data_IF_792868341302
#
_entry.id   IF_792868341302
#
_cell.length_a   1.000
_cell.length_b   1.000
_cell.length_c   1.000
_cell.angle_alpha   90.00
_cell.angle_beta   90.00
_cell.angle_gamma   90.00
#
_symmetry.space_group_name_H-M   'P 1'
#
loop_
_entity.id
_entity.type
_entity.pdbx_description
1 polymer ?
#
# COMPACT_ATOMS: atom_id res chain seq x y z
N UNK A 1 -4.05 18.96 19.46
CA UNK A 1 -4.07 16.91 18.98
C UNK A 1 -3.62 16.76 17.76
N UNK A 2 -3.20 17.28 16.59
CA UNK A 2 -2.38 16.42 15.22
C UNK A 2 -1.52 15.90 15.65
N UNK A 3 -0.76 15.42 16.27
CA UNK A 3 0.75 14.48 16.50
C UNK A 3 0.36 13.43 16.38
N UNK A 4 -0.70 12.63 17.34
CA UNK A 4 -0.93 11.38 16.89
C UNK A 4 -1.34 10.52 15.72
N UNK A 5 -2.38 11.62 14.86
CA UNK A 5 -2.63 11.08 13.96
C UNK A 5 -2.13 11.00 12.53
N UNK A 6 -0.96 12.30 12.63
CA UNK A 6 0.03 12.48 11.64
C UNK A 6 0.69 11.28 12.21
N UNK A 7 1.36 10.90 13.39
CA UNK A 7 2.06 9.52 13.53
C UNK A 7 2.16 8.16 12.79
N UNK A 8 0.30 8.07 12.82
CA UNK A 8 -0.01 6.53 12.24
C UNK A 8 -0.06 6.79 10.82
N UNK A 9 0.02 7.70 10.46
CA UNK A 9 0.20 7.66 8.97
C UNK A 9 1.59 7.72 8.30
N UNK A 10 2.57 8.09 8.96
CA UNK A 10 3.58 8.16 8.66
C UNK A 10 4.27 6.72 9.12
N UNK A 11 3.76 6.07 10.00
CA UNK A 11 4.19 4.45 10.24
C UNK A 11 3.34 3.71 8.86
N UNK A 12 2.60 3.64 8.79
CA UNK A 12 1.47 3.11 7.24
C UNK A 12 2.16 3.29 6.08
N UNK A 13 2.67 4.52 5.86
CA UNK A 13 3.26 5.00 4.55
C UNK A 13 4.70 4.44 4.48
N UNK A 14 5.26 3.93 6.09
CA UNK A 14 6.33 3.65 5.84
C UNK A 14 6.62 1.95 5.85
N UNK A 15 5.45 1.50 5.91
CA UNK A 15 4.98 0.12 6.04
C UNK A 15 4.56 -0.61 4.49
N UNK A 16 4.10 0.28 3.45
CA UNK A 16 3.59 0.78 2.65
C UNK A 16 5.28 0.56 1.49
N UNK A 17 5.87 1.83 1.73
CA UNK A 17 7.37 1.48 0.95
C UNK A 17 8.13 0.64 1.12
N UNK A 18 8.17 -0.06 2.35
CA UNK A 18 8.69 -1.23 2.89
C UNK A 18 8.14 -2.54 2.40
N UNK A 19 6.97 -2.71 1.95
CA UNK A 19 6.52 -3.76 1.17
C UNK A 19 7.62 -3.35 -0.25
N UNK A 20 6.90 -2.62 -1.23
CA UNK A 20 7.63 -2.00 -2.27
C UNK A 20 8.71 -2.46 -2.68
N UNK A 21 10.03 -2.32 -1.21
CA UNK A 21 11.64 -2.35 -1.25
C UNK A 21 11.31 -4.13 -1.11
N UNK A 22 10.69 -4.65 -0.36
CA UNK A 22 10.75 -6.02 0.21
C UNK A 22 10.38 -7.18 -1.38
N UNK A 23 9.26 -6.75 -1.97
CA UNK A 23 8.81 -6.74 -2.94
C UNK A 23 9.97 -6.85 -4.27
N UNK A 24 10.66 -6.06 -4.37
CA UNK A 24 11.57 -5.76 -5.49
C UNK A 24 12.84 -6.84 -4.86
N UNK A 25 13.26 -6.77 -3.84
CA UNK A 25 14.20 -7.54 -3.48
C UNK A 25 13.87 -9.20 -3.75
N UNK A 26 12.42 -9.78 -2.98
CA UNK A 26 12.01 -10.75 -3.45
C UNK A 26 11.80 -11.06 -5.02
N UNK A 27 11.81 -9.99 -5.96
CA UNK A 27 11.67 -10.58 -7.47
C UNK A 27 13.07 -10.45 -8.02
N UNK A 28 14.35 -9.93 -6.92
CA UNK A 28 15.54 -10.71 -7.71
C UNK A 28 16.03 -11.56 -7.12
N UNK A 29 15.69 -12.40 -5.84
CA UNK A 29 15.50 -13.80 -5.48
C UNK A 29 15.16 -14.57 -6.31
N UNK A 30 13.87 -14.01 -6.86
CA UNK A 30 13.08 -14.95 -8.25
C UNK A 30 13.83 -15.32 -9.01
N UNK A 31 14.44 -14.30 -9.43
CA UNK A 31 15.10 -14.36 -10.76
C UNK A 31 16.58 -15.15 -10.52
N UNK A 32 17.04 -14.42 -9.57
CA UNK A 32 18.77 -15.51 -9.22
C UNK A 32 18.54 -16.59 -9.19
N UNK A 33 17.31 -17.23 -8.55
CA UNK A 33 16.66 -18.51 -8.32
C UNK A 33 16.53 -20.23 -9.06
N UNK A 34 15.67 -18.26 -10.05
CA UNK A 34 15.51 -19.43 -11.34
C UNK A 34 16.45 -19.51 -12.56
N UNK A 35 17.57 -18.46 -12.71
CA UNK A 35 18.71 -18.06 -13.46
C UNK A 35 20.41 -19.45 -13.03
N UNK A 36 19.64 -19.84 -12.10
CA UNK A 36 21.13 -20.61 -11.54
C UNK A 36 21.13 -22.07 -11.90
N UNK A 37 22.52 -22.57 -12.26
CA UNK A 37 23.27 -23.80 -12.67
C UNK A 37 22.31 -24.38 -11.69
N UNK A 38 21.87 -26.09 -12.34
CA UNK A 38 21.70 -27.02 -11.07
C UNK A 38 22.49 -27.42 -10.02
N UNK A 39 23.82 -27.03 -10.16
CA UNK A 39 25.19 -27.93 -8.89
C UNK A 39 24.76 -27.60 -8.04
N UNK A 40 24.16 -25.67 -7.34
CA UNK A 40 25.12 -25.02 -6.51
C UNK A 40 23.88 -25.70 -5.06
N UNK A 41 24.47 -25.21 -4.49
CA UNK A 41 23.10 -24.98 -3.00
C UNK A 41 22.51 -24.71 -2.58
N UNK A 42 21.22 -25.49 -3.07
CA UNK A 42 19.76 -24.67 -3.37
C UNK A 42 19.31 -23.74 -1.83
N UNK A 43 19.02 -24.67 -0.63
CA UNK A 43 18.69 -24.67 0.49
C UNK A 43 18.86 -23.06 0.87
N UNK A 44 19.97 -21.99 0.61
CA UNK A 44 20.03 -20.75 1.16
C UNK A 44 19.15 -19.69 0.59
N UNK A 45 18.90 -19.91 -1.00
CA UNK A 45 18.42 -19.11 -1.59
C UNK A 45 16.60 -19.30 -1.35
N UNK A 46 16.30 -20.70 -1.37
CA UNK A 46 14.73 -21.20 -0.66
C UNK A 46 14.50 -20.37 0.35
N UNK A 47 15.46 -20.82 1.29
CA UNK A 47 15.38 -19.78 2.68
C UNK A 47 15.25 -18.10 2.56
N UNK A 48 15.73 -17.52 1.77
CA UNK A 48 15.64 -16.51 1.81
C UNK A 48 14.49 -16.11 0.82
N UNK A 49 13.90 -16.48 -0.05
CA UNK A 49 12.74 -16.29 -0.76
C UNK A 49 11.51 -16.88 0.66
N UNK A 50 11.82 -17.82 1.54
CA UNK A 50 10.56 -18.15 2.27
C UNK A 50 10.63 -16.87 3.05
N UNK A 51 11.78 -16.42 3.75
CA UNK A 51 11.72 -15.33 5.03
C UNK A 51 10.82 -13.97 3.81
N UNK A 52 11.49 -13.73 2.98
CA UNK A 52 11.29 -12.02 2.22
C UNK A 52 9.45 -12.22 1.59
N UNK A 53 8.91 -13.44 1.78
CA UNK A 53 7.81 -14.04 1.12
C UNK A 53 6.68 -14.16 2.70
N UNK A 54 7.38 -14.57 3.82
CA UNK A 54 7.07 -14.24 5.22
C UNK A 54 6.86 -12.77 5.74
N UNK A 55 7.82 -12.22 5.52
CA UNK A 55 8.25 -10.71 5.99
C UNK A 55 7.05 -9.56 4.76
N UNK A 56 6.91 -9.68 3.97
CA UNK A 56 6.12 -9.07 2.89
C UNK A 56 4.60 -9.27 3.07
N UNK A 57 4.13 -10.43 3.49
CA UNK A 57 2.38 -10.96 4.08
C UNK A 57 2.34 -10.38 5.50
N UNK A 58 3.60 -10.36 6.44
CA UNK A 58 3.04 -9.99 7.97
C UNK A 58 3.44 -8.30 7.61
N UNK A 59 3.99 -7.64 6.93
CA UNK A 59 3.56 -6.21 6.55
C UNK A 59 2.58 -5.75 6.27
N UNK A 60 1.89 -6.80 4.77
CA UNK A 60 0.63 -6.66 4.51
C UNK A 60 -0.34 -7.11 5.54
N UNK A 61 -0.74 -7.60 6.40
CA UNK A 61 -1.51 -7.45 7.40
C UNK A 61 -1.15 -6.44 8.49
N UNK A 62 0.12 -6.04 8.89
CA UNK A 62 0.45 -4.89 10.01
C UNK A 62 -0.70 -3.45 9.21
N UNK A 63 -0.75 -3.40 7.64
CA UNK A 63 -1.25 -2.22 7.11
C UNK A 63 -2.41 -2.36 7.48
N UNK A 64 -3.01 -4.13 7.09
CA UNK A 64 -4.64 -4.15 6.94
C UNK A 64 -5.24 -3.39 8.28
N UNK A 65 -4.65 -4.16 9.56
CA UNK A 65 -4.76 -3.86 10.29
C UNK A 65 -4.62 -2.51 11.12
N UNK A 66 -3.75 -1.48 10.25
CA UNK A 66 -3.57 0.08 10.86
C UNK A 66 -4.73 0.63 10.23
N UNK A 67 -4.77 -0.04 8.74
CA UNK A 67 -5.80 1.08 7.80
C UNK A 67 -7.03 0.51 8.63
N UNK A 68 -7.63 -0.24 9.02
CA UNK A 68 -9.25 -1.20 9.72
C UNK A 68 -9.34 -0.45 11.24
N UNK A 69 -7.87 0.00 11.90
CA UNK A 69 -8.58 0.49 13.20
C UNK A 69 -8.37 2.48 13.06
N UNK A 70 -8.07 2.71 12.25
CA UNK A 70 -8.07 4.39 11.71
C UNK A 70 -9.26 4.86 11.70
N UNK A 71 -10.61 3.98 11.59
CA UNK A 71 -12.12 4.77 11.56
C UNK A 71 -12.33 4.81 12.65
N UNK A 72 -12.14 4.13 13.21
CA UNK A 72 -12.77 3.42 14.92
C UNK A 72 -12.40 4.42 15.76
N UNK A 73 -10.49 4.27 15.76
CA UNK A 73 -9.77 5.47 16.34
C UNK A 73 -10.58 7.04 16.43
N UNK A 74 -10.95 7.25 15.01
CA UNK A 74 -11.07 8.70 14.72
C UNK A 74 -12.81 9.50 15.33
N UNK A 75 -13.51 8.50 15.31
CA UNK A 75 -15.01 8.70 15.91
C UNK A 75 -14.77 8.96 16.90
N UNK A 76 -13.39 9.09 18.20
CA UNK A 76 -13.41 9.12 19.59
C UNK A 76 -12.85 10.40 20.10
N UNK A 77 -12.14 11.63 18.60
CA UNK A 77 -11.26 12.43 19.19
C UNK A 77 -11.55 13.27 18.09
N UNK A 78 -11.98 13.29 17.10
CA UNK A 78 -11.87 14.34 15.81
C UNK A 78 -13.55 14.98 15.49
N UNK A 79 -13.05 16.19 14.88
CA UNK A 79 -14.03 17.02 14.07
C UNK A 79 -14.87 16.12 12.93
N UNK A 80 -16.31 16.74 12.79
CA UNK A 80 -17.03 16.24 11.37
C UNK A 80 -16.06 16.42 10.42
N UNK A 81 -15.15 17.42 10.14
CA UNK A 81 -13.70 17.70 8.76
C UNK A 81 -13.13 17.26 9.26
N UNK A 82 -12.18 16.25 10.67
CA UNK A 82 -11.40 15.57 10.24
C UNK A 82 -11.48 14.41 9.89
N UNK A 83 -13.09 13.85 10.37
CA UNK A 83 -13.17 12.71 9.78
C UNK A 83 -13.52 12.47 8.72
N UNK A 84 -14.11 13.01 7.83
CA UNK A 84 -14.35 13.09 6.33
C UNK A 84 -12.43 12.96 5.57
N UNK A 85 -11.86 13.80 6.11
CA UNK A 85 -10.50 13.91 5.83
C UNK A 85 -10.16 12.55 5.96
N UNK A 86 -10.16 11.48 7.34
CA UNK A 86 -9.47 10.40 7.52
C UNK A 86 -10.42 9.29 6.98
N UNK A 87 -11.39 9.52 6.05
CA UNK A 87 -11.96 8.44 5.20
C UNK A 87 -11.26 8.60 3.98
N UNK A 88 -11.48 9.50 3.52
CA UNK A 88 -10.62 9.80 2.25
C UNK A 88 -8.98 9.02 2.69
N UNK A 89 -8.30 9.01 3.68
CA UNK A 89 -6.80 9.10 3.39
C UNK A 89 -6.80 7.06 3.56
N UNK A 90 -8.09 6.77 4.27
CA UNK A 90 -8.26 5.23 4.57
C UNK A 90 -8.24 4.69 3.23
N UNK A 91 -9.42 5.43 2.32
CA UNK A 91 -9.50 4.62 1.28
C UNK A 91 -8.58 5.05 -0.18
N UNK A 92 -7.66 5.89 -0.02
CA UNK A 92 -6.24 5.90 -0.41
C UNK A 92 -5.62 4.43 -0.31
N UNK A 93 -5.50 4.52 0.90
CA UNK A 93 -4.66 3.39 1.43
C UNK A 93 -4.89 2.03 1.17
N UNK A 94 -6.04 2.17 1.45
CA UNK A 94 -6.70 0.51 0.71
C UNK A 94 -6.21 0.21 -0.48
N UNK A 95 -6.64 1.13 -1.70
CA UNK A 95 -6.33 1.28 -3.04
C UNK A 95 -5.21 0.92 -3.15
N UNK A 96 -4.17 1.45 -2.36
CA UNK A 96 -2.55 1.51 -2.65
C UNK A 96 -2.47 0.19 -1.92
N UNK A 97 -3.01 -0.49 -0.86
CA UNK A 97 -2.70 -1.76 -0.43
C UNK A 97 -3.13 -2.61 -1.35
N UNK A 98 -4.23 -2.68 -2.48
CA UNK A 98 -4.75 -3.60 -3.36
C UNK A 98 -4.20 -4.09 -4.29
N UNK A 99 -3.64 -2.53 -4.55
CA UNK A 99 -2.61 -2.43 -5.96
C UNK A 99 -0.99 -3.38 -5.51
N UNK A 100 -0.43 -3.17 -4.47
CA UNK A 100 0.51 -3.93 -4.15
C UNK A 100 0.25 -5.25 -3.81
N UNK A 101 -1.08 -5.86 -3.45
CA UNK A 101 -1.43 -7.19 -3.17
C UNK A 101 -1.43 -8.01 -4.35
N UNK A 102 -2.19 -7.42 -5.10
CA UNK A 102 -2.42 -7.67 -7.22
C UNK A 102 -1.16 -7.50 -7.38
N UNK A 103 -0.13 -7.14 -7.20
CA UNK A 103 1.17 -7.08 -7.75
C UNK A 103 2.13 -8.09 -7.44
N UNK A 104 1.41 -8.24 -5.59
CA UNK A 104 2.49 -9.73 -5.28
C UNK A 104 2.31 -11.03 -5.94
N UNK A 105 0.60 -11.39 -5.80
CA UNK A 105 -0.18 -12.61 -6.25
C UNK A 105 0.36 -12.54 -7.54
N UNK A 106 0.31 -11.90 -8.20
CA UNK A 106 0.53 -11.68 -9.69
C UNK A 106 2.18 -11.94 -9.97
N UNK A 107 3.08 -11.59 -9.16
CA UNK A 107 4.53 -11.68 -9.04
C UNK A 107 5.19 -13.41 -8.43
N UNK A 108 4.31 -14.10 -7.60
CA UNK A 108 4.25 -15.05 -7.02
C UNK A 108 3.96 -16.35 -7.88
N UNK A 109 2.69 -15.93 -8.26
CA UNK A 109 1.95 -16.97 -9.36
C UNK A 109 2.71 -17.25 -10.79
N UNK A 110 3.48 -16.28 -11.23
CA UNK A 110 4.13 -15.83 -12.08
C UNK A 110 5.49 -16.52 -12.07
N UNK A 111 6.13 -16.45 -10.67
CA UNK A 111 7.52 -17.54 -10.51
C UNK A 111 6.78 -18.95 -10.16
N UNK A 112 5.95 -19.26 -9.57
CA UNK A 112 5.57 -20.35 -9.79
C UNK A 112 5.63 -21.40 -10.92
N UNK A 113 4.70 -20.62 -11.91
CA UNK A 113 4.69 -21.19 -13.31
C UNK A 113 6.14 -21.29 -13.99
N UNK A 114 6.71 -20.41 -13.67
CA UNK A 114 8.31 -20.58 -14.51
C UNK A 114 9.42 -21.69 -13.04
N UNK A 115 8.86 -21.65 -12.01
CA UNK A 115 9.66 -22.95 -11.26
C UNK A 115 8.95 -24.51 -12.19
N UNK A 116 7.81 -24.68 -12.06
CA UNK A 116 6.98 -25.75 -12.81
C UNK A 116 7.41 -25.88 -14.60
N UNK A 117 7.75 -25.10 -15.10
CA UNK A 117 8.39 -25.27 -16.38
C UNK A 117 9.28 -25.44 -16.63
N UNK A 118 10.64 -24.87 -15.47
CA UNK A 118 11.52 -25.20 -15.54
C UNK A 118 11.88 -27.11 -15.22
N UNK A 119 10.82 -27.75 -14.23
CA UNK A 119 11.17 -28.71 -14.02
C UNK A 119 10.20 -29.35 -14.70
N UNK A 120 9.43 -29.34 -15.63
CA UNK A 120 8.97 -30.27 -16.51
C UNK A 120 10.10 -30.49 -17.41
N UNK A 121 10.81 -29.55 -17.80
CA UNK A 121 11.67 -29.32 -19.02
C UNK A 121 12.86 -30.25 -18.50
N UNK A 122 13.60 -30.41 -17.33
CA UNK A 122 13.98 -31.49 -16.05
C UNK A 122 13.85 -32.74 -16.28
N UNK A 123 12.40 -33.14 -15.87
CA UNK A 123 11.96 -34.66 -15.90
C UNK A 123 12.24 -35.16 -17.48
N UNK A 124 11.90 -34.31 -18.57
CA UNK A 124 11.88 -35.01 -19.62
C UNK A 124 12.91 -35.31 -20.22
N UNK A 125 14.37 -34.47 -19.62
CA UNK A 125 15.65 -35.52 -19.60
C UNK A 125 15.83 -36.58 -18.95
N UNK A 126 15.29 -36.49 -18.05
CA UNK A 126 15.48 -38.09 -17.04
C UNK A 126 14.63 -39.27 -17.45
N UNK A 127 13.13 -38.86 -18.19
CA UNK A 127 12.64 -39.87 -18.35
C UNK A 127 12.94 -40.26 -20.40
N UNK A 128 13.50 -39.72 -20.84
CA UNK A 128 14.07 -40.08 -22.07
C UNK A 128 15.67 -40.43 -21.93
N UNK A 129 15.80 -41.40 -20.73
CA UNK A 129 17.35 -41.80 -20.64
C UNK A 129 17.39 -43.27 -20.44
N UNK A 130 16.03 -44.07 -20.43
CA UNK A 130 15.73 -45.41 -20.75
C UNK A 130 15.33 -45.60 -22.13
N UNK A 131 16.28 -46.13 -22.95
CA UNK A 131 16.03 -46.87 -24.26
C UNK A 131 16.07 -48.48 -23.66
N UNK A 132 15.23 -48.66 -23.02
CA UNK A 132 14.92 -49.81 -23.21
C UNK A 132 15.03 -50.57 -24.28
N UNK A 133 16.60 -50.84 -25.10
CA UNK A 133 16.43 -51.97 -26.27
C UNK A 133 15.91 -53.07 -25.60
N UNK A 134 14.39 -52.88 -26.42
CA UNK A 134 14.13 -54.27 -26.91
C UNK A 134 14.46 -55.48 -28.01
N UNK A 135 15.23 -55.95 -27.37
CA UNK A 135 16.01 -57.06 -28.22
C UNK A 135 15.89 -58.43 -27.16
N UNK A 136 14.91 -59.36 -27.91
CA UNK A 136 14.61 -60.81 -28.08
C UNK A 136 14.56 -60.94 -26.87
N UNK A 137 13.05 -61.90 -26.32
CA UNK A 137 12.94 -62.93 -25.82
C UNK A 137 14.37 -63.43 -24.71
N UNK A 138 13.79 -63.20 -23.72
CA UNK A 138 13.15 -64.29 -22.86
C UNK A 138 12.41 -64.07 -21.50
N UNK A 139 11.50 -64.88 -21.10
CA UNK A 139 10.36 -64.85 -19.86
C UNK A 139 11.12 -64.81 -17.92
N UNK A 140 12.08 -63.69 -17.68
CA UNK A 140 12.36 -63.58 -16.38
C UNK A 140 11.93 -61.73 -15.45
N UNK A 141 10.95 -61.21 -16.58
CA UNK A 141 10.58 -59.79 -16.07
C UNK A 141 9.97 -59.20 -14.86
N UNK A 142 10.72 -59.88 -13.57
CA UNK A 142 10.42 -59.27 -12.03
C UNK A 142 11.51 -59.18 -11.27
N UNK A 143 12.81 -59.49 -11.22
CA UNK A 143 13.82 -59.57 -9.85
C UNK A 143 14.98 -58.80 -10.69
N UNK A 144 15.28 -57.46 -11.12
CA UNK A 144 16.24 -56.46 -10.99
C UNK A 144 15.85 -55.38 -10.62
N UNK A 145 16.20 -54.96 -9.05
CA UNK A 145 15.75 -53.86 -8.32
C UNK A 145 16.91 -53.42 -8.56
N UNK A 146 16.19 -51.57 -8.56
CA UNK A 146 17.04 -50.81 -9.29
C UNK A 146 18.73 -51.21 -8.18
N UNK A 147 19.65 -49.99 -9.18
CA UNK A 147 21.06 -50.42 -8.66
C UNK A 147 20.95 -49.62 -7.45
N UNK A 148 21.54 -49.74 -5.83
CA UNK A 148 22.22 -49.02 -5.35
C UNK A 148 22.20 -47.71 -5.12
N UNK A 149 23.19 -47.76 -6.27
CA UNK A 149 23.25 -46.26 -6.79
C UNK A 149 22.23 -45.32 -7.21
N UNK A 150 21.12 -46.26 -8.49
CA UNK A 150 19.90 -45.74 -8.86
C UNK A 150 19.25 -45.24 -7.85
N UNK A 151 19.02 -46.32 -6.72
CA UNK A 151 18.24 -46.33 -5.43
C UNK A 151 18.39 -44.79 -4.77
N UNK A 152 19.44 -44.65 -4.42
CA UNK A 152 20.00 -43.11 -3.60
C UNK A 152 19.84 -42.06 -4.59
N UNK A 153 20.38 -42.20 -5.61
CA UNK A 153 19.18 -41.30 -6.36
C UNK A 153 17.87 -40.88 -7.22
N UNK A 154 17.01 -41.62 -7.02
CA UNK A 154 15.76 -42.06 -6.70
C UNK A 154 15.36 -41.00 -5.19
N UNK A 155 15.73 -41.97 -4.53
CA UNK A 155 15.88 -40.82 -3.10
C UNK A 155 16.21 -39.46 -2.62
N UNK A 156 17.46 -39.29 -3.22
CA UNK A 156 17.76 -38.14 -3.74
C UNK A 156 16.88 -36.92 -4.33
N UNK A 157 16.70 -37.85 -5.62
CA UNK A 157 15.18 -37.03 -6.33
C UNK A 157 13.86 -36.54 -5.63
N UNK A 158 13.25 -37.79 -4.71
CA UNK A 158 12.21 -37.94 -3.72
C UNK A 158 12.33 -36.67 -2.51
N UNK A 159 13.36 -36.59 -2.19
CA UNK A 159 14.17 -35.70 -1.08
C UNK A 159 13.66 -34.23 -1.48
N UNK A 160 13.96 -34.18 -2.80
CA UNK A 160 14.35 -32.68 -3.65
C UNK A 160 12.77 -32.56 -3.79
N UNK A 161 11.83 -33.76 -3.93
CA UNK A 161 10.41 -33.53 -4.54
C UNK A 161 9.57 -32.75 -3.14
N UNK A 162 10.06 -33.07 -2.29
CA UNK A 162 9.33 -33.04 -1.15
C UNK A 162 9.73 -31.59 -0.28
N UNK A 163 11.04 -31.11 -0.31
CA UNK A 163 11.32 -30.16 -0.07
C UNK A 163 10.75 -28.80 -0.82
N UNK A 164 10.87 -29.05 -2.45
CA UNK A 164 10.09 -28.45 -3.35
C UNK A 164 8.64 -28.24 -3.23
N UNK A 165 7.74 -29.17 -2.78
CA UNK A 165 6.67 -28.80 -2.26
C UNK A 165 6.24 -28.36 -1.35
N UNK A 166 7.06 -28.41 0.04
CA UNK A 166 6.74 -27.23 0.80
C UNK A 166 7.08 -25.88 0.68
N UNK A 167 7.89 -25.32 -0.56
CA UNK A 167 8.30 -24.56 -1.10
C UNK A 167 7.19 -23.63 -1.71
N UNK A 168 6.39 -24.71 -2.13
CA UNK A 168 5.11 -24.18 -3.30
C UNK A 168 4.18 -23.78 -2.53
N UNK A 169 3.85 -25.15 -1.66
CA UNK A 169 2.48 -24.46 -0.67
C UNK A 169 3.00 -23.53 0.11
N UNK A 170 4.00 -22.70 0.89
CA UNK A 170 3.84 -21.61 1.33
C UNK A 170 3.56 -20.63 0.07
N UNK A 171 4.06 -20.64 -0.70
CA UNK A 171 3.73 -19.05 -1.69
C UNK A 171 2.18 -19.48 -1.93
N UNK A 172 1.67 -20.81 -2.20
CA UNK A 172 0.73 -21.10 -2.44
C UNK A 172 -0.50 -20.04 -1.39
N UNK A 173 -0.16 -20.48 0.32
CA UNK A 173 -0.48 -20.03 1.18
C UNK A 173 -0.25 -18.54 1.28
N UNK A 174 0.53 -17.80 1.00
CA UNK A 174 0.88 -16.81 1.19
C UNK A 174 -0.22 -15.77 -0.59
N UNK A 175 -0.42 -16.66 -1.14
CA UNK A 175 -1.41 -16.07 -2.38
C UNK A 175 -2.87 -15.81 -1.77
N UNK A 176 -2.81 -17.04 -1.32
CA UNK A 176 -4.45 -17.29 -0.35
C UNK A 176 -4.29 -16.71 0.61
N UNK A 177 -4.01 -16.44 1.37
CA UNK A 177 -4.00 -15.20 2.68
C UNK A 177 -4.11 -13.54 2.32
N UNK A 178 -3.10 -13.35 1.26
CA UNK A 178 -3.66 -11.68 0.69
C UNK A 178 -4.38 -11.81 -0.37
N UNK A 179 -5.10 -12.40 -0.44
CA UNK A 179 -6.69 -12.82 -1.93
C UNK A 179 -7.68 -12.33 -0.96
N UNK A 180 -7.36 -12.78 0.83
CA UNK A 180 -8.30 -12.46 1.81
C UNK A 180 -8.63 -11.15 2.26
N UNK A 181 -6.85 -10.76 2.04
CA UNK A 181 -7.22 -9.13 2.52
C UNK A 181 -7.48 -8.18 1.07
N UNK A 182 -7.03 -8.78 0.03
CA UNK A 182 -7.98 -7.88 -1.31
C UNK A 182 -9.20 -8.10 -1.09
N UNK A 183 -9.84 -8.86 -0.29
CA UNK A 183 -11.21 -8.64 -0.14
C UNK A 183 -11.47 -7.83 0.70
N UNK A 184 -11.34 -8.18 1.97
CA UNK A 184 -11.55 -7.13 2.83
C UNK A 184 -11.33 -5.12 2.67
N UNK A 185 -10.16 -5.34 1.77
CA UNK A 185 -9.55 -3.95 1.46
C UNK A 185 -10.24 -3.73 0.55
N UNK A 186 -11.07 -4.29 -0.19
CA UNK A 186 -12.29 -3.99 -1.59
C UNK A 186 -13.53 -3.67 -1.01
N UNK A 187 -13.67 -4.32 -0.16
CA UNK A 187 -15.42 -4.45 0.80
C UNK A 187 -15.13 -2.36 1.25
N UNK A 188 -13.74 -2.50 1.59
CA UNK A 188 -13.67 -1.26 2.35
C UNK A 188 -14.08 -0.03 1.35
N UNK A 189 -13.27 -0.31 0.14
CA UNK A 189 -13.33 0.88 -0.68
C UNK A 189 -14.70 0.93 -1.56
N UNK A 190 -15.62 0.02 -1.77
CA UNK A 190 -16.86 -0.32 -2.38
C UNK A 190 -17.81 0.58 -1.48
N UNK A 191 -17.97 0.36 -0.04
CA UNK A 191 -18.70 1.53 0.83
C UNK A 191 -18.35 2.82 1.03
N UNK A 192 -17.17 3.21 0.92
CA UNK A 192 -17.13 4.62 0.55
C UNK A 192 -17.38 5.61 -0.68
N UNK A 193 -18.07 4.50 -1.59
CA UNK A 193 -18.44 5.35 -3.19
C UNK A 193 -16.80 5.69 -3.87
N UNK A 194 -17.40 6.06 -5.25
CA UNK A 194 -15.87 6.58 -6.02
C UNK A 194 -14.93 7.77 -5.45
N UNK A 195 -13.62 7.03 -5.12
CA UNK A 195 -13.02 8.24 -4.12
C UNK A 195 -12.72 9.52 -5.21
N UNK A 196 -12.55 9.28 -6.46
CA UNK A 196 -12.66 10.41 -6.91
C UNK A 196 -13.23 11.82 -7.20
N UNK A 197 -14.77 11.57 -7.06
CA UNK A 197 -15.63 12.60 -7.00
C UNK A 197 -15.69 13.21 -5.62
N UNK A 198 -15.02 12.95 -4.58
CA UNK A 198 -15.40 13.48 -3.04
C UNK A 198 -13.79 14.32 -3.44
N UNK A 199 -12.79 13.68 -3.87
CA UNK A 199 -11.65 14.84 -3.53
C UNK A 199 -12.02 16.26 -4.36
N UNK A 200 -12.20 15.95 -5.78
CA UNK A 200 -12.23 17.43 -6.32
C UNK A 200 -14.23 18.31 -5.49
N UNK A 201 -14.90 17.45 -4.71
CA UNK A 201 -15.56 18.13 -4.09
C UNK A 201 -14.98 18.70 -2.44
N UNK A 202 -13.93 18.14 -2.44
CA UNK A 202 -13.22 18.69 -0.66
C UNK A 202 -12.09 20.16 -1.32
N UNK A 203 -11.39 19.76 -2.40
CA UNK A 203 -10.82 20.88 -2.70
C UNK A 203 -11.67 21.80 -3.41
N UNK A 204 -12.65 21.52 -3.85
CA UNK A 204 -13.67 22.66 -4.11
C UNK A 204 -14.11 23.48 -2.96
N UNK A 205 -14.51 22.50 -2.25
CA UNK A 205 -14.89 23.14 -1.01
C UNK A 205 -14.56 24.28 -0.08
N UNK A 206 -13.09 23.27 0.14
CA UNK A 206 -11.41 24.25 0.43
C UNK A 206 -11.77 25.70 -0.29
N UNK A 207 -11.44 26.03 -1.66
CA UNK A 207 -11.53 26.59 -2.60
C UNK A 207 -12.69 27.57 -2.57
N UNK A 208 -13.42 27.19 -2.18
CA UNK A 208 -15.31 27.91 -1.91
C UNK A 208 -14.92 28.95 -1.17
N UNK A 209 -14.20 28.05 0.20
CA UNK A 209 -14.38 28.49 1.60
C UNK A 209 -12.93 29.53 2.00
N UNK A 210 -12.24 29.45 0.99
CA UNK A 210 -10.88 30.15 0.45
C UNK A 210 -11.66 31.60 0.01
N UNK A 211 -12.46 31.86 -0.62
CA UNK A 211 -13.06 32.86 -1.87
C UNK A 211 -14.06 33.58 -0.86
N UNK A 212 -14.33 32.85 -0.19
CA UNK A 212 -15.45 33.06 1.09
C UNK A 212 -14.77 34.14 2.10
N UNK A 213 -14.13 33.58 2.54
CA UNK A 213 -12.77 34.47 3.53
C UNK A 213 -12.45 35.89 3.02
N UNK A 214 -11.91 35.61 1.22
CA UNK A 214 -11.08 36.63 0.84
C UNK A 214 -12.41 38.00 0.75
N UNK A 215 -13.98 37.05 0.49
CA UNK A 215 -14.98 38.72 0.20
C UNK A 215 -14.84 38.84 1.40
N UNK A 216 -14.62 38.23 2.56
CA UNK A 216 -15.21 38.73 3.81
C UNK A 216 -13.69 39.58 4.40
N UNK A 217 -12.57 39.44 4.05
CA UNK A 217 -11.35 40.61 4.11
C UNK A 217 -11.80 41.67 3.45
N UNK A 218 -12.20 41.67 2.42
CA UNK A 218 -12.36 42.71 1.13
C UNK A 218 -13.73 43.79 1.92
N UNK A 219 -14.62 43.44 2.18
CA UNK A 219 -15.95 43.72 3.16
C UNK A 219 -15.39 44.44 4.37
N UNK A 220 -14.36 43.84 4.66
CA UNK A 220 -13.96 44.47 5.93
C UNK A 220 -12.73 45.98 5.81
N UNK A 221 -11.79 45.73 4.88
CA UNK A 221 -11.15 46.83 4.21
C UNK A 221 -12.65 47.92 3.81
N UNK A 222 -12.92 47.76 2.97
CA UNK A 222 -14.62 48.62 2.72
C UNK A 222 -14.85 49.58 3.74
N UNK A 223 -15.13 48.79 4.97
CA UNK A 223 -15.75 49.15 5.91
C UNK A 223 -14.64 50.03 6.70
N UNK A 224 -13.50 49.65 6.87
CA UNK A 224 -12.13 50.37 7.02
C UNK A 224 -12.13 51.50 6.32
N UNK A 225 -11.97 51.82 5.12
CA UNK A 225 -11.63 52.94 4.40
C UNK A 225 -13.05 53.63 4.40
N UNK A 226 -14.21 53.26 4.82
CA UNK A 226 -15.46 54.17 4.67
C UNK A 226 -15.44 54.95 6.00
N UNK A 227 -15.36 53.88 7.21
CA UNK A 227 -14.87 54.51 8.67
C UNK A 227 -13.74 55.30 8.85
N UNK A 228 -13.09 55.68 8.26
CA UNK A 228 -11.70 56.51 8.07
C UNK A 228 -12.30 58.02 7.70
N UNK A 229 -13.49 57.87 6.59
CA UNK A 229 -14.06 59.28 6.16
C UNK A 229 -14.75 59.70 6.95
N UNK A 230 -15.06 58.43 7.87
CA UNK A 230 -16.60 59.04 8.62
C UNK A 230 -15.65 60.13 9.86
N UNK A 231 -14.70 59.03 10.59
CA UNK A 231 -13.84 59.73 11.71
C UNK A 231 -13.06 61.68 11.04
N UNK A 232 -12.63 61.24 9.66
CA UNK A 232 -12.00 62.88 9.62
C UNK A 232 -13.47 63.73 9.52
N UNK A 233 -14.56 63.51 9.07
CA UNK A 233 -15.89 64.43 8.96
C UNK A 233 -16.18 64.72 10.45
N UNK A 234 -16.02 63.84 11.14
CA UNK A 234 -16.47 63.70 12.80
C UNK A 234 -15.72 64.74 13.65
N UNK A 235 -13.94 64.61 13.15
CA UNK A 235 -13.12 65.43 13.75
C UNK A 235 -13.46 66.95 13.22
N UNK A 236 -13.70 67.36 11.48
CA UNK A 236 -14.24 68.95 11.61
C UNK A 236 -15.02 69.29 11.86
N UNK A 237 -16.01 68.30 12.24
CA UNK A 237 -17.80 68.76 13.22
C UNK A 237 -17.01 69.48 14.36
N UNK A 238 -16.49 69.01 14.84
CA UNK A 238 -16.01 68.84 16.69
C UNK A 238 -15.16 70.51 16.15
N UNK A 239 -14.48 70.65 15.59
CA UNK A 239 -13.18 71.87 15.31
C UNK A 239 -14.10 72.51 14.70
N UNK A 240 -15.00 72.64 13.82
CA UNK A 240 -16.01 73.67 13.56
C UNK A 240 -17.13 74.65 15.24
N UNK A 241 -17.41 73.53 15.93
CA UNK A 241 -18.09 73.98 17.61
C UNK A 241 -17.14 74.10 18.02
N UNK A 242 -15.93 74.11 17.82
CA UNK A 242 -14.73 74.62 19.16
C UNK A 242 -14.75 76.41 18.54
N UNK A 243 -14.68 76.02 16.83
CA UNK A 243 -14.23 77.55 16.51
C UNK A 243 -15.93 78.37 16.81
N UNK A 244 -16.59 78.43 16.83
CA UNK A 244 -17.74 79.01 17.41
C UNK A 244 -18.15 79.36 19.09
N UNK A 245 -17.85 78.70 19.06
CA UNK A 245 -17.71 78.49 20.93
C UNK A 245 -16.67 79.80 21.17
N UNK A 246 -15.16 79.78 20.97
CA UNK A 246 -14.46 80.69 20.61
C UNK A 246 -14.85 82.21 20.16
N UNK A 247 -15.30 81.94 19.13
CA UNK A 247 -15.78 83.33 18.24
C UNK A 247 -16.78 84.28 19.10
N UNK A 248 -18.34 83.39 19.56
CA UNK A 248 -19.05 83.99 20.23
C UNK A 248 -18.45 84.11 22.02
N UNK A 249 -17.46 83.50 22.49
CA UNK A 249 -16.51 83.91 23.65
C UNK A 249 -16.08 85.13 23.50
N UNK A 250 -15.51 85.25 22.24
CA UNK A 250 -14.22 86.70 22.13
C UNK A 250 -15.45 88.05 21.66
N UNK A 251 -16.70 87.83 20.85
CA UNK A 251 -17.46 88.71 20.50
C UNK A 251 -18.07 89.16 21.61
N UNK A 252 -18.33 88.48 22.49
CA UNK A 252 -18.98 88.20 23.80
C UNK A 252 -18.09 89.19 24.82
N UNK A 253 -16.88 89.38 24.72
CA UNK A 253 -16.15 90.56 25.32
C UNK A 253 -15.87 91.82 24.82
#
# INVERSE_FOLDING_TARGET
MGGRSGRSKWNIQYDVSRIRQKMKELASLHDQHLNRPTLDDSSAQEHAIEIATQEVTQLFHRCQRAVQALPSRARRTCSEQEERLLRNVVASLAQVLQELSSGFRHAQAGYLKRMKNREERSQHFFDTSVPLMDDGEDHTLYDRGFTDEQLVLVEQNTLMVEEREREIRQIVQSISDLNEIFRDLGAMIVEQGTVLDRIDYNVEQACVRTEDGLKELHKAEQYQKKNRKMLVILILFVLIIVLIVVLVGVKSR
#
